data_IF_183621034145
#
_entry.id   IF_183621034145
#
_cell.length_a   1.000
_cell.length_b   1.000
_cell.length_c   1.000
_cell.angle_alpha   90.00
_cell.angle_beta   90.00
_cell.angle_gamma   90.00
#
_symmetry.space_group_name_H-M   'P 1'
#
loop_
_entity.id
_entity.type
_entity.pdbx_description
1 polymer ?
#
# COMPACT_ATOMS: atom_id res chain seq x y z
N UNK A 1 6.14 6.79 20.21
CA UNK A 1 4.93 6.65 20.29
C UNK A 1 4.08 7.99 20.69
N UNK A 2 3.54 8.46 20.14
CA UNK A 2 2.79 9.76 20.61
C UNK A 2 2.33 9.85 22.27
N UNK A 3 2.80 10.90 22.49
CA UNK A 3 2.27 11.12 23.95
C UNK A 3 0.78 11.35 24.14
N UNK A 4 0.36 12.24 22.87
CA UNK A 4 -0.98 12.78 23.21
C UNK A 4 -1.91 11.21 22.86
N UNK A 5 -1.57 10.46 21.87
CA UNK A 5 -1.93 9.42 21.51
C UNK A 5 -2.58 8.72 22.35
N UNK A 6 -1.13 8.26 23.75
CA UNK A 6 -1.57 7.79 24.86
C UNK A 6 -2.41 8.15 25.84
N UNK A 7 -2.21 9.71 25.97
CA UNK A 7 -3.26 10.21 26.63
C UNK A 7 -4.73 10.02 26.34
N UNK A 8 -4.68 9.52 24.93
CA UNK A 8 -6.16 9.65 24.34
C UNK A 8 -7.15 8.36 24.84
N UNK A 9 -5.83 7.34 24.49
CA UNK A 9 -6.24 5.88 24.83
C UNK A 9 -6.82 5.56 26.22
N UNK A 10 -6.53 6.23 27.05
CA UNK A 10 -6.27 6.60 28.91
C UNK A 10 -8.08 7.21 28.39
N UNK A 11 -8.26 8.27 27.94
CA UNK A 11 -9.68 9.15 28.31
C UNK A 11 -10.34 8.16 28.34
N UNK A 12 -10.75 7.50 27.44
CA UNK A 12 -11.92 6.10 27.51
C UNK A 12 -12.69 6.88 26.32
N UNK A 13 -12.45 8.14 25.75
CA UNK A 13 -13.12 8.33 24.46
C UNK A 13 -13.02 7.75 23.29
N UNK A 14 -14.42 7.18 22.95
CA UNK A 14 -14.56 6.58 21.11
C UNK A 14 -15.01 7.46 20.18
N UNK A 15 -14.34 7.16 19.16
CA UNK A 15 -14.04 8.67 18.05
C UNK A 15 -15.30 7.43 17.13
N UNK A 16 -15.69 6.44 16.99
CA UNK A 16 -16.33 5.96 16.45
C UNK A 16 -17.70 6.53 15.67
N UNK A 17 -17.97 7.44 16.39
CA UNK A 17 -19.43 8.39 16.12
C UNK A 17 -19.11 9.26 14.68
N UNK A 18 -17.30 9.95 14.91
CA UNK A 18 -16.66 10.92 14.23
C UNK A 18 -15.80 9.93 13.14
N UNK A 19 -16.01 8.84 12.92
CA UNK A 19 -15.92 7.70 11.46
C UNK A 19 -14.48 7.28 11.85
N UNK A 20 -13.94 7.29 13.21
CA UNK A 20 -12.88 6.64 13.38
C UNK A 20 -12.90 5.74 14.44
N UNK A 21 -13.29 4.70 14.07
CA UNK A 21 -13.50 3.33 14.99
C UNK A 21 -11.99 2.18 15.45
N UNK A 22 -12.30 1.84 16.06
CA UNK A 22 -11.29 0.70 16.31
C UNK A 22 -12.07 -0.46 16.15
N UNK A 23 -10.84 -1.44 15.66
CA UNK A 23 -10.93 -2.56 15.54
C UNK A 23 -9.96 -3.41 16.51
N UNK A 24 -10.15 -4.40 16.62
CA UNK A 24 -9.53 -5.69 16.71
C UNK A 24 -8.32 -6.57 15.91
N UNK A 25 -9.11 -6.78 14.69
CA UNK A 25 -8.32 -6.69 13.48
C UNK A 25 -7.57 -5.73 12.61
N UNK A 26 -6.50 -5.62 12.93
CA UNK A 26 -5.64 -4.52 12.09
C UNK A 26 -4.73 -4.93 11.26
N UNK A 27 -5.90 -5.72 10.19
CA UNK A 27 -4.94 -6.32 8.63
C UNK A 27 -4.47 -4.92 8.02
N UNK A 28 -3.04 -4.99 7.85
CA UNK A 28 -2.82 -3.80 6.62
C UNK A 28 -3.52 -4.45 5.48
N UNK A 29 -4.51 -3.69 4.31
CA UNK A 29 -3.87 -3.17 2.93
C UNK A 29 -2.58 -3.27 2.36
N UNK A 30 -2.68 -3.85 1.08
CA UNK A 30 -1.43 -3.81 0.12
C UNK A 30 -0.85 -2.56 -0.17
N UNK A 31 -1.70 -1.26 -0.08
CA UNK A 31 -1.33 0.25 -0.01
C UNK A 31 -0.34 0.61 1.45
N UNK A 32 -0.74 -0.31 2.36
CA UNK A 32 -0.19 0.85 3.96
C UNK A 32 0.97 0.67 3.91
N UNK A 33 1.47 1.81 3.97
CA UNK A 33 3.00 2.11 4.48
C UNK A 33 3.45 0.81 5.09
N UNK A 34 4.95 0.47 4.78
CA UNK A 34 6.02 -0.30 5.47
C UNK A 34 6.01 -0.38 7.22
N UNK A 35 5.73 -0.70 7.97
CA UNK A 35 6.25 0.08 9.25
C UNK A 35 4.51 0.38 9.54
N UNK A 36 3.59 0.64 9.55
CA UNK A 36 2.23 1.55 9.79
C UNK A 36 1.48 0.90 11.14
N UNK A 37 1.25 1.66 11.57
CA UNK A 37 0.63 1.35 13.06
C UNK A 37 -0.71 1.85 13.12
N UNK A 38 -1.75 1.38 12.35
CA UNK A 38 -3.37 1.44 12.69
C UNK A 38 -3.53 1.57 13.42
N UNK A 39 -4.46 2.85 13.94
CA UNK A 39 -5.20 3.49 15.47
C UNK A 39 -6.51 3.05 15.11
N UNK A 40 -6.98 3.34 13.87
CA UNK A 40 -8.39 4.12 13.56
C UNK A 40 -9.39 3.74 11.82
N UNK A 41 -10.35 3.65 11.76
CA UNK A 41 -10.99 2.89 10.84
C UNK A 41 -12.03 3.73 10.09
N UNK A 42 -12.65 4.27 9.19
CA UNK A 42 -13.17 4.31 8.42
C UNK A 42 -14.28 3.74 7.42
N UNK A 43 -15.38 3.78 8.01
CA UNK A 43 -16.16 2.52 7.74
C UNK A 43 -15.90 1.19 7.28
N UNK A 44 -16.20 0.56 6.26
CA UNK A 44 -16.29 -0.82 5.53
C UNK A 44 -15.70 -0.59 4.49
N UNK A 45 -14.61 0.31 3.77
CA UNK A 45 -14.13 0.15 2.88
C UNK A 45 -12.70 0.12 2.93
N UNK A 46 -11.71 -0.41 4.29
CA UNK A 46 -10.95 -0.38 4.14
C UNK A 46 -9.45 0.75 4.53
N UNK A 47 -10.58 1.88 4.38
CA UNK A 47 -9.97 2.99 4.97
C UNK A 47 -9.82 3.30 6.34
N UNK A 48 -8.42 3.70 6.69
CA UNK A 48 -7.64 3.51 7.79
C UNK A 48 -6.63 4.97 8.17
N UNK A 49 -6.61 5.19 9.19
CA UNK A 49 -5.64 6.13 9.92
C UNK A 49 -4.41 5.21 10.71
N UNK A 50 -3.19 5.96 10.16
CA UNK A 50 -2.07 4.99 10.89
C UNK A 50 -1.00 6.16 11.11
N UNK A 51 0.34 5.79 12.04
CA UNK A 51 1.08 6.46 12.09
C UNK A 51 2.26 5.40 11.68
N UNK A 52 2.86 6.23 11.16
CA UNK A 52 3.68 5.14 10.11
C UNK A 52 5.41 5.70 10.42
N UNK A 53 6.42 4.50 11.04
CA UNK A 53 7.68 5.08 11.46
C UNK A 53 8.41 5.27 10.29
N UNK A 54 9.14 6.05 10.93
CA UNK A 54 10.14 7.15 10.77
C UNK A 54 9.80 8.82 10.27
N UNK A 55 8.50 9.15 10.54
CA UNK A 55 7.10 10.21 10.24
C UNK A 55 7.20 10.72 12.12
N UNK A 56 7.47 10.42 12.72
CA UNK A 56 7.12 10.97 14.25
C UNK A 56 5.87 10.48 14.76
N UNK A 57 5.14 11.45 14.84
CA UNK A 57 4.13 11.55 14.95
C UNK A 57 2.78 11.54 14.10
N UNK A 58 3.34 11.55 12.78
CA UNK A 58 2.61 12.25 11.77
C UNK A 58 1.02 11.11 11.82
N UNK A 59 0.07 11.71 11.28
CA UNK A 59 -0.85 10.94 11.09
C UNK A 59 -1.42 10.89 9.66
N UNK A 60 -1.38 9.40 8.90
CA UNK A 60 -1.37 9.21 7.50
C UNK A 60 -3.29 8.60 7.77
N UNK A 61 -3.74 9.15 6.35
CA UNK A 61 -4.53 8.70 5.68
C UNK A 61 -4.19 7.53 4.83
N UNK A 62 -4.71 6.47 5.10
CA UNK A 62 -4.94 5.32 3.55
C UNK A 62 -6.24 4.82 2.94
N UNK A 63 -6.09 4.69 1.70
CA UNK A 63 -7.58 4.36 1.02
C UNK A 63 -7.38 3.36 0.00
N UNK A 64 -7.44 2.03 -0.09
CA UNK A 64 -6.98 1.54 -0.84
C UNK A 64 -7.78 1.32 -2.14
N UNK A 65 -8.96 1.88 -2.06
CA UNK A 65 -9.83 2.46 -3.54
C UNK A 65 -9.05 3.36 -4.18
N UNK A 66 -8.63 4.69 -3.57
CA UNK A 66 -8.23 5.34 -4.61
C UNK A 66 -7.09 4.65 -5.84
N UNK A 67 -7.21 5.40 -6.74
CA UNK A 67 -5.79 5.35 -8.14
C UNK A 67 -4.55 5.38 -7.41
N UNK A 68 -3.37 4.86 -7.80
CA UNK A 68 -2.37 4.75 -7.83
C UNK A 68 -1.99 6.38 -7.98
N UNK A 69 -0.94 6.79 -7.93
CA UNK A 69 -0.38 6.77 -6.89
C UNK A 69 -1.24 7.31 -5.49
N UNK A 70 -2.17 7.54 -5.32
CA UNK A 70 -2.89 8.68 -4.49
C UNK A 70 -3.35 7.80 -3.12
N UNK A 71 -3.03 6.66 -2.51
CA UNK A 71 -3.09 5.70 -2.00
C UNK A 71 -2.73 6.29 -0.61
N UNK A 72 -2.37 6.91 -0.27
CA UNK A 72 -1.75 7.77 1.39
C UNK A 72 -1.46 9.52 1.59
N UNK A 73 -2.39 9.77 2.35
CA UNK A 73 -1.84 11.07 2.80
C UNK A 73 -1.86 11.86 3.82
N UNK A 74 -0.89 12.35 4.18
CA UNK A 74 -0.40 12.92 5.57
C UNK A 74 -1.96 13.79 5.89
N UNK A 75 -2.55 13.55 7.23
CA UNK A 75 -3.57 14.37 7.76
C UNK A 75 -3.10 15.31 8.57
N UNK A 76 -1.88 15.06 9.46
CA UNK A 76 -1.71 16.05 11.17
C UNK A 76 -0.15 15.45 11.08
N UNK A 77 0.29 16.60 11.62
CA UNK A 77 1.62 16.65 11.85
C UNK A 77 2.13 15.93 13.03
N UNK A 78 0.97 15.43 14.02
CA UNK A 78 0.85 15.12 15.25
C UNK A 78 -0.56 14.69 15.42
N UNK A 79 -0.65 13.37 16.66
CA UNK A 79 -2.10 13.29 16.74
C UNK A 79 -3.07 14.43 17.73
N UNK A 80 -2.28 15.22 18.34
CA UNK A 80 -3.30 16.05 18.62
C UNK A 80 -3.97 17.02 17.44
N UNK A 81 -3.14 17.98 16.64
CA UNK A 81 -3.43 18.29 15.23
C UNK A 81 -4.30 17.38 14.88
N UNK A 82 -4.60 15.94 14.53
CA UNK A 82 -5.25 15.06 13.86
C UNK A 82 -7.19 15.44 14.90
N UNK A 83 -7.10 15.05 16.13
CA UNK A 83 -8.25 15.51 17.21
C UNK A 83 -8.77 16.59 16.72
N UNK A 84 -8.01 17.83 16.83
CA UNK A 84 -8.03 19.35 16.48
C UNK A 84 -8.78 19.21 14.74
N UNK A 85 -8.18 18.45 13.66
CA UNK A 85 -9.16 18.10 12.79
C UNK A 85 -10.37 17.89 12.70
N UNK A 86 -10.46 16.47 13.55
CA UNK A 86 -11.52 16.03 13.67
C UNK A 86 -12.45 17.04 14.74
N UNK A 87 -12.41 17.70 15.64
CA UNK A 87 -13.49 18.41 16.29
C UNK A 87 -13.64 19.98 15.44
N UNK A 88 -12.74 20.15 14.25
CA UNK A 88 -13.38 21.17 12.93
C UNK A 88 -14.20 20.48 11.97
N UNK A 89 -14.24 19.40 11.87
CA UNK A 89 -14.84 18.68 10.57
C UNK A 89 -16.11 17.93 11.38
N UNK A 90 -15.95 17.72 12.29
CA UNK A 90 -16.82 16.62 12.98
C UNK A 90 -16.63 14.95 12.58
N UNK A 91 -16.59 15.16 11.31
CA UNK A 91 -16.09 13.66 10.92
C UNK A 91 -14.84 13.61 9.84
N UNK A 92 -14.46 12.27 9.99
CA UNK A 92 -13.15 11.90 9.65
C UNK A 92 -13.49 12.02 7.78
N UNK A 93 -14.72 11.81 7.36
CA UNK A 93 -14.65 11.72 5.98
C UNK A 93 -14.51 13.13 5.05
N UNK A 94 -14.60 14.28 5.91
CA UNK A 94 -14.08 15.33 5.26
C UNK A 94 -12.79 15.34 5.20
N UNK A 95 -11.66 15.06 6.54
CA UNK A 95 -10.29 14.87 6.34
C UNK A 95 -10.22 13.99 5.30
N UNK A 96 -10.65 12.52 5.36
CA UNK A 96 -10.16 11.96 3.85
C UNK A 96 -10.09 12.21 3.25
N UNK A 97 -10.72 12.62 2.38
CA UNK A 97 -11.74 13.47 1.15
C UNK A 97 -10.73 14.49 1.08
N UNK A 98 -10.13 15.26 1.92
CA UNK A 98 -9.44 16.49 1.85
C UNK A 98 -7.95 16.23 0.89
N UNK A 99 -7.53 15.75 0.37
CA UNK A 99 -6.77 15.40 -0.45
C UNK A 99 -7.11 16.32 -2.04
N UNK A 100 -8.60 15.56 -2.43
CA UNK A 100 -9.00 15.64 -3.86
C UNK A 100 -9.75 16.93 -4.19
N UNK A 101 -10.16 17.71 -2.99
CA UNK A 101 -11.52 18.81 -2.72
C UNK A 101 -10.45 20.21 -2.49
N UNK A 102 -10.66 21.32 -3.60
CA UNK A 102 -10.84 22.34 -3.29
C UNK A 102 -11.52 22.61 -2.21
N UNK A 103 -10.67 24.08 -1.79
CA UNK A 103 -11.97 24.58 -0.85
C UNK A 103 -12.84 25.11 -0.58
N UNK A 104 -13.43 25.42 -2.02
CA UNK A 104 -15.11 25.26 -1.54
C UNK A 104 -15.63 23.76 -1.70
N UNK A 105 -15.17 23.26 -2.47
CA UNK A 105 -16.09 21.28 -1.98
C UNK A 105 -15.97 21.11 -0.92
N UNK A 106 -14.76 21.10 -0.21
CA UNK A 106 -14.28 20.64 1.80
C UNK A 106 -15.46 22.21 2.28
N UNK A 107 -15.21 22.87 2.17
CA UNK A 107 -16.39 23.69 3.05
C UNK A 107 -17.81 23.64 2.36
N UNK A 108 -18.43 23.15 1.28
CA UNK A 108 -19.70 22.85 1.24
C UNK A 108 -20.05 21.41 1.65
N UNK A 109 -19.47 20.95 1.77
CA UNK A 109 -19.73 19.04 2.15
C UNK A 109 -19.97 19.20 4.20
N UNK A 110 -18.32 20.07 4.52
CA UNK A 110 -19.18 20.41 6.48
C UNK A 110 -20.40 21.39 6.00
N UNK A 111 -21.02 21.68 5.24
CA UNK A 111 -22.33 22.53 5.41
C UNK A 111 -23.57 21.77 5.38
N UNK A 112 -23.16 20.70 4.42
CA UNK A 112 -23.94 20.00 3.70
C UNK A 112 -24.09 18.88 4.76
N UNK A 113 -23.43 19.24 5.52
CA UNK A 113 -23.23 17.24 6.26
C UNK A 113 -22.73 17.92 7.84
N UNK A 114 -24.02 18.68 8.12
CA UNK A 114 -23.97 19.52 9.77
C UNK A 114 -23.48 18.19 11.03
N UNK A 115 -22.66 18.23 11.83
CA UNK A 115 -22.96 16.87 13.07
C UNK A 115 -24.08 16.33 13.52
N UNK A 116 -24.76 15.18 13.53
CA UNK A 116 -25.12 14.71 14.45
C UNK A 116 -25.43 14.56 15.43
N UNK A 117 -26.42 14.64 16.64
CA UNK A 117 -26.33 14.50 17.90
C UNK A 117 -25.50 13.95 18.39
N UNK A 118 -24.73 12.89 18.39
CA UNK A 118 -23.87 11.64 18.79
C UNK A 118 -22.86 12.35 18.57
N UNK A 119 -22.25 12.57 16.95
CA UNK A 119 -20.89 13.55 16.87
C UNK A 119 -20.63 14.69 17.64
N UNK A 120 -21.59 15.62 17.61
CA UNK A 120 -21.58 16.47 18.79
C UNK A 120 -21.42 16.26 20.42
N UNK A 121 -21.82 15.24 20.89
CA UNK A 121 -21.56 14.46 21.96
C UNK A 121 -19.87 14.02 22.26
N UNK A 122 -19.54 13.55 21.09
CA UNK A 122 -18.18 12.54 21.37
C UNK A 122 -16.97 13.51 20.84
N UNK A 123 -17.37 14.76 20.13
CA UNK A 123 -16.90 16.26 19.91
C UNK A 123 -17.01 16.62 21.24
N UNK A 124 -17.30 17.21 21.87
CA UNK A 124 -17.83 17.96 22.77
C UNK A 124 -16.82 16.92 24.27
N UNK A 125 -16.85 15.90 24.50
CA UNK A 125 -16.17 15.01 25.30
C UNK A 125 -14.87 14.57 24.88
N UNK A 126 -14.37 14.88 23.38
CA UNK A 126 -12.83 14.97 23.46
C UNK A 126 -12.82 16.05 23.53
N UNK A 127 -13.27 17.42 23.15
CA UNK A 127 -12.58 18.87 23.40
C UNK A 127 -12.74 18.76 25.32
N UNK A 128 -13.33 18.57 25.85
CA UNK A 128 -13.03 18.73 26.97
C UNK A 128 -12.13 18.13 27.78
N UNK A 129 -12.07 16.31 27.67
CA UNK A 129 -10.83 15.17 28.13
C UNK A 129 -9.81 16.18 27.53
N UNK A 130 -9.53 16.18 26.22
CA UNK A 130 -8.45 16.39 25.62
C UNK A 130 -7.77 17.50 25.75
N UNK A 131 -8.31 18.90 26.28
CA UNK A 131 -8.25 20.43 26.51
C UNK A 131 -8.09 20.70 25.23
N UNK A 132 -8.72 20.58 23.92
CA UNK A 132 -8.64 20.70 23.02
C UNK A 132 -9.50 21.79 21.90
N UNK A 133 -9.02 22.76 21.00
CA UNK A 133 -10.01 23.50 20.68
C UNK A 133 -9.94 23.02 19.11
N UNK A 134 -11.37 23.12 17.90
CA UNK A 134 -11.16 22.98 16.70
C UNK A 134 -10.15 23.64 16.36
N UNK A 135 -9.69 23.31 15.08
CA UNK A 135 -8.93 23.44 14.64
C UNK A 135 -9.45 24.78 13.29
N UNK A 136 -8.45 26.37 13.26
CA UNK A 136 -9.09 27.28 12.68
C UNK A 136 -9.39 27.34 11.25
N UNK A 137 -8.25 26.44 10.43
CA UNK A 137 -8.17 26.39 8.90
C UNK A 137 -8.11 24.96 8.37
N UNK A 138 -8.62 23.96 8.78
CA UNK A 138 -8.51 22.42 8.54
C UNK A 138 -8.03 22.35 7.17
N UNK A 139 -9.10 23.03 6.24
CA UNK A 139 -8.41 22.64 5.12
C UNK A 139 -6.74 23.15 4.34
N UNK A 140 -6.69 24.29 5.13
CA UNK A 140 -5.45 25.15 4.40
C UNK A 140 -4.32 24.33 4.95
N UNK A 141 -4.64 24.25 6.78
CA UNK A 141 -3.36 23.27 6.93
C UNK A 141 -3.19 22.08 6.74
N UNK A 142 -4.05 20.84 5.87
CA UNK A 142 -4.07 19.86 5.38
C UNK A 142 -3.44 20.10 4.28
N UNK A 143 -3.27 20.97 3.13
CA UNK A 143 -2.76 21.11 1.89
C UNK A 143 -1.56 21.77 2.01
N UNK A 144 -1.58 22.44 2.95
CA UNK A 144 0.11 23.22 3.33
C UNK A 144 1.06 21.99 3.52
N UNK A 145 0.58 20.99 4.53
CA UNK A 145 0.37 19.70 5.13
C UNK A 145 1.01 19.26 3.95
N UNK A 146 0.31 18.63 2.96
CA UNK A 146 0.24 17.67 1.70
C UNK A 146 1.52 18.52 0.38
N UNK A 147 1.61 19.52 0.38
CA UNK A 147 2.51 20.02 -0.45
C UNK A 147 3.46 19.94 -0.29
N UNK A 148 3.78 20.25 0.75
CA UNK A 148 5.09 19.75 1.70
C UNK A 148 6.09 18.61 1.94
N UNK A 149 4.85 17.56 1.62
CA UNK A 149 5.57 16.26 1.90
C UNK A 149 6.39 15.69 1.12
N UNK A 150 7.30 15.12 1.01
CA UNK A 150 8.04 13.86 -0.11
C UNK A 150 7.37 12.54 0.16
N UNK A 151 6.38 12.41 -0.72
CA UNK A 151 5.87 11.15 -0.80
C UNK A 151 6.63 10.34 -1.34
N UNK A 152 8.10 10.49 -2.02
CA UNK A 152 9.22 9.14 -1.94
C UNK A 152 9.61 8.80 -0.93
N UNK A 153 9.39 8.93 -0.10
CA UNK A 153 9.77 8.53 1.32
C UNK A 153 8.90 7.18 2.18
N UNK A 154 7.95 7.04 1.51
CA UNK A 154 7.13 6.34 1.33
C UNK A 154 7.36 5.17 1.05
N UNK A 155 7.22 4.11 2.22
CA UNK A 155 7.85 3.02 1.75
C UNK A 155 6.86 1.76 2.19
N UNK A 156 6.28 0.92 1.08
CA UNK A 156 5.73 -0.13 1.24
C UNK A 156 6.29 -1.50 1.04
N UNK A 157 5.47 -2.09 1.74
CA UNK A 157 5.58 -3.96 1.58
C UNK A 157 5.57 -4.40 0.09
N UNK A 158 5.94 -6.03 -0.09
CA UNK A 158 5.92 -6.68 -1.32
C UNK A 158 4.51 -6.52 -1.77
N UNK A 159 3.88 -6.80 -1.57
CA UNK A 159 2.21 -6.60 -1.74
C UNK A 159 1.55 -5.77 -2.77
N UNK A 160 2.46 -4.13 -2.46
CA UNK A 160 2.12 -3.26 -3.01
C UNK A 160 2.92 -2.89 -4.47
N UNK A 161 3.78 -4.05 -4.82
CA UNK A 161 4.17 -4.24 -6.37
C UNK A 161 3.90 -5.35 -6.74
N UNK A 162 2.77 -5.86 -5.94
CA UNK A 162 2.42 -7.34 -6.77
C UNK A 162 1.54 -6.73 -7.37
N UNK A 163 1.50 -7.08 -8.65
CA UNK A 163 0.49 -6.96 -9.96
C UNK A 163 -0.72 -7.59 -9.37
N UNK A 164 -0.79 -9.20 -8.89
CA UNK A 164 -2.08 -9.46 -8.71
C UNK A 164 -2.92 -8.49 -7.75
N UNK A 165 -2.26 -8.07 -6.35
CA UNK A 165 -2.90 -7.31 -5.47
C UNK A 165 -2.90 -5.43 -5.92
N UNK A 166 -1.88 -5.34 -7.08
CA UNK A 166 -1.86 -3.94 -7.24
C UNK A 166 -2.43 -3.69 -8.78
N UNK A 167 -2.79 -3.77 -9.27
CA UNK A 167 -2.90 -3.89 -10.93
C UNK A 167 -2.38 -2.95 -11.41
N UNK A 168 -2.38 -1.86 -11.21
CA UNK A 168 -1.10 -0.53 -11.11
C UNK A 168 0.05 -0.69 -11.00
N UNK A 169 0.78 -1.72 -10.80
CA UNK A 169 2.34 -1.90 -10.08
C UNK A 169 2.68 -2.40 -11.50
N UNK A 170 3.77 -1.94 -11.54
CA UNK A 170 4.80 -2.56 -12.73
C UNK A 170 5.25 -3.69 -12.34
N UNK A 171 4.52 -4.77 -13.55
CA UNK A 171 5.49 -6.02 -14.01
C UNK A 171 6.16 -6.44 -13.65
N UNK A 172 7.16 -6.86 -12.33
CA UNK A 172 8.05 -7.44 -11.85
C UNK A 172 8.53 -8.66 -12.77
N UNK A 173 9.28 -8.34 -13.94
CA UNK A 173 9.50 -9.91 -14.62
C UNK A 173 10.13 -11.03 -13.93
N UNK A 174 9.94 -11.75 -13.32
CA UNK A 174 10.78 -12.93 -12.71
C UNK A 174 12.26 -12.88 -12.81
N UNK A 175 12.94 -12.51 -12.19
CA UNK A 175 14.33 -13.06 -12.44
C UNK A 175 14.51 -14.48 -12.78
N UNK A 176 15.25 -14.41 -13.82
CA UNK A 176 15.35 -15.81 -15.09
C UNK A 176 16.35 -17.15 -13.75
N UNK A 177 15.80 -17.79 -12.68
CA UNK A 177 16.31 -18.62 -12.03
C UNK A 177 16.03 -20.35 -12.57
N UNK A 178 17.10 -20.97 -12.21
CA UNK A 178 17.25 -22.54 -12.59
C UNK A 178 17.45 -23.31 -11.80
N UNK A 179 16.91 -24.25 -11.33
CA UNK A 179 16.88 -25.41 -10.47
C UNK A 179 17.03 -26.39 -10.91
N UNK A 180 18.21 -27.78 -10.39
CA UNK A 180 18.45 -28.54 -10.69
C UNK A 180 17.03 -29.74 -10.99
N UNK A 181 16.17 -29.39 -9.81
CA UNK A 181 14.89 -30.19 -9.88
C UNK A 181 13.84 -29.16 -9.91
N UNK A 182 13.73 -28.15 -10.46
CA UNK A 182 12.93 -27.05 -10.78
C UNK A 182 12.20 -27.47 -12.25
N UNK A 183 11.37 -26.51 -12.65
CA UNK A 183 10.12 -26.67 -13.65
C UNK A 183 10.37 -25.02 -14.53
N UNK A 184 9.71 -24.71 -15.50
CA UNK A 184 9.85 -23.50 -16.36
C UNK A 184 8.64 -22.82 -15.54
N UNK A 185 7.98 -23.27 -15.00
CA UNK A 185 7.27 -22.48 -13.31
C UNK A 185 7.66 -22.18 -12.31
N UNK A 186 8.84 -22.58 -11.95
CA UNK A 186 9.67 -22.84 -10.70
C UNK A 186 10.18 -23.89 -9.71
N UNK A 187 10.58 -23.41 -9.00
CA UNK A 187 10.96 -24.82 -7.81
C UNK A 187 10.29 -24.49 -6.53
N UNK A 188 10.37 -25.91 -6.05
CA UNK A 188 9.35 -26.14 -4.43
C UNK A 188 10.64 -26.76 -3.85
N UNK A 189 11.26 -25.46 -3.07
CA UNK A 189 12.56 -25.82 -2.66
C UNK A 189 13.37 -24.79 -1.42
N UNK A 190 14.39 -24.91 -0.89
CA UNK A 190 15.13 -24.14 -0.30
C UNK A 190 16.74 -24.15 -1.00
N UNK A 191 16.93 -25.06 -2.46
CA UNK A 191 17.93 -24.89 -3.01
C UNK A 191 18.28 -23.96 -3.48
N UNK A 192 19.82 -23.24 -3.87
CA UNK A 192 20.10 -21.73 -4.55
C UNK A 192 19.80 -22.10 -5.82
N UNK A 193 19.60 -21.15 -6.62
CA UNK A 193 19.73 -20.93 -8.28
C UNK A 193 20.75 -21.69 -8.48
N UNK A 194 21.30 -22.00 -10.08
CA UNK A 194 22.30 -22.55 -10.45
C UNK A 194 23.02 -21.23 -10.68
N UNK A 195 24.49 -21.14 -11.25
CA UNK A 195 25.24 -19.90 -11.63
C UNK A 195 24.80 -20.41 -13.15
N UNK A 196 24.60 -19.38 -14.02
CA UNK A 196 24.72 -19.36 -15.08
C UNK A 196 26.02 -19.91 -16.07
N UNK A 197 26.18 -20.66 -16.79
CA UNK A 197 27.59 -20.88 -17.57
C UNK A 197 27.11 -20.11 -19.26
N UNK A 198 27.47 -19.69 -19.51
CA UNK A 198 26.72 -18.76 -20.91
C UNK A 198 27.31 -20.14 -21.85
N UNK A 199 26.72 -20.60 -23.10
CA UNK A 199 27.60 -22.16 -23.93
C UNK A 199 27.41 -21.23 -25.14
N UNK A 200 26.16 -20.46 -25.51
CA UNK A 200 26.43 -20.05 -26.85
C UNK A 200 26.51 -21.08 -28.01
N UNK A 201 26.50 -22.02 -27.83
CA UNK A 201 26.68 -23.43 -28.65
C UNK A 201 25.44 -23.79 -29.81
N UNK A 202 25.82 -23.95 -30.85
CA UNK A 202 24.68 -24.74 -31.85
C UNK A 202 25.47 -25.53 -32.81
N UNK A 203 24.72 -26.67 -32.90
CA UNK A 203 24.94 -27.83 -34.08
C UNK A 203 23.61 -28.39 -34.55
N UNK A 204 23.72 -29.27 -35.45
CA UNK A 204 22.80 -29.62 -36.10
C UNK A 204 22.75 -31.03 -36.07
N UNK A 205 21.47 -31.69 -35.66
CA UNK A 205 21.58 -33.22 -34.92
C UNK A 205 20.06 -33.51 -35.29
N UNK A 206 20.14 -34.72 -36.16
CA UNK A 206 18.68 -35.32 -36.46
C UNK A 206 17.85 -34.65 -37.02
N UNK A 207 18.35 -33.97 -38.12
CA UNK A 207 17.87 -32.90 -39.20
C UNK A 207 17.12 -31.69 -38.67
N UNK A 208 17.71 -31.57 -37.01
CA UNK A 208 16.83 -30.22 -36.48
C UNK A 208 18.06 -29.17 -36.07
N UNK A 209 18.23 -27.88 -36.36
CA UNK A 209 18.84 -26.87 -35.73
C UNK A 209 18.66 -26.75 -34.29
N UNK A 210 20.47 -27.15 -33.28
CA UNK A 210 20.09 -26.71 -32.06
C UNK A 210 21.29 -25.54 -31.25
N UNK A 211 20.29 -24.89 -30.41
CA UNK A 211 20.90 -24.07 -29.65
C UNK A 211 20.95 -24.63 -28.25
N UNK A 212 21.97 -24.30 -28.02
CA UNK A 212 22.63 -24.40 -26.00
C UNK A 212 22.62 -22.69 -25.70
N UNK A 213 22.37 -22.32 -25.12
CA UNK A 213 22.54 -20.55 -24.64
C UNK A 213 23.37 -20.92 -23.41
N UNK A 214 22.77 -21.57 -22.53
CA UNK A 214 23.58 -21.95 -21.23
C UNK A 214 23.45 -23.02 -20.55
N UNK A 215 24.72 -23.31 -19.50
CA UNK A 215 24.34 -24.80 -18.66
C UNK A 215 24.11 -23.88 -17.16
N UNK A 216 23.80 -24.19 -16.12
CA UNK A 216 23.92 -23.66 -14.71
C UNK A 216 23.65 -24.73 -14.36
N UNK A 217 25.19 -24.23 -13.42
CA UNK A 217 26.03 -25.34 -12.23
C UNK A 217 24.84 -24.73 -10.79
N UNK A 218 24.12 -26.12 -10.66
CA UNK A 218 23.39 -26.15 -9.59
C UNK A 218 24.30 -26.98 -8.31
N UNK A 219 23.46 -27.23 -7.22
CA UNK A 219 24.44 -27.74 -6.30
C UNK A 219 24.30 -29.50 -6.48
N UNK A 220 23.49 -30.15 -6.71
CA UNK A 220 23.17 -30.90 -7.00
C UNK A 220 23.92 -31.78 -8.32
N UNK A 221 24.09 -30.63 -9.30
CA UNK A 221 24.51 -31.11 -10.81
C UNK A 221 24.42 -29.88 -11.78
N UNK A 222 24.95 -30.77 -13.15
CA UNK A 222 24.18 -29.43 -13.92
C UNK A 222 22.94 -29.51 -14.73
N UNK A 223 22.39 -28.12 -15.44
CA UNK A 223 21.27 -28.42 -15.91
C UNK A 223 21.25 -27.18 -17.29
N UNK A 224 21.12 -28.09 -18.50
CA UNK A 224 21.24 -27.20 -19.90
C UNK A 224 20.06 -27.19 -20.57
N UNK A 225 19.90 -26.18 -21.00
CA UNK A 225 18.89 -25.69 -22.03
C UNK A 225 19.32 -26.10 -23.36
N UNK A 226 18.49 -26.81 -23.91
CA UNK A 226 18.16 -27.42 -25.18
C UNK A 226 17.04 -27.05 -26.09
N UNK A 227 17.68 -26.10 -26.83
CA UNK A 227 16.19 -25.23 -27.68
C UNK A 227 16.26 -25.57 -29.12
N UNK A 228 15.64 -26.32 -29.72
CA UNK A 228 15.38 -27.02 -30.59
C UNK A 228 14.59 -25.57 -31.97
N UNK A 229 15.33 -25.58 -32.85
CA UNK A 229 15.05 -24.81 -34.01
C UNK A 229 13.48 -25.30 -34.42
N UNK A 230 12.19 -24.65 -34.35
CA UNK A 230 11.24 -25.53 -35.18
C UNK A 230 10.87 -24.50 -36.43
N UNK A 231 10.77 -25.17 -37.04
CA UNK A 231 10.12 -23.92 -38.24
C UNK A 231 8.68 -23.69 -38.09
N UNK A 232 8.09 -22.40 -38.22
CA UNK A 232 6.95 -21.25 -37.97
C UNK A 232 5.46 -22.12 -38.48
N UNK A 233 5.91 -23.15 -39.77
CA UNK A 233 4.29 -23.95 -39.75
C UNK A 233 4.37 -24.78 -38.98
N UNK A 234 5.23 -25.86 -38.03
CA UNK A 234 5.03 -26.29 -37.46
C UNK A 234 4.68 -26.22 -36.09
N UNK A 235 4.93 -24.75 -36.11
CA UNK A 235 4.60 -24.41 -34.37
C UNK A 235 2.76 -23.68 -35.15
N UNK A 236 2.40 -23.21 -35.91
CA UNK A 236 1.33 -23.04 -36.52
C UNK A 236 0.43 -24.05 -36.45
N UNK A 237 0.45 -25.14 -36.71
CA UNK A 237 -0.30 -26.21 -36.89
C UNK A 237 -0.34 -27.02 -35.71
N UNK A 238 0.61 -26.79 -34.50
CA UNK A 238 0.69 -27.16 -33.15
C UNK A 238 -0.69 -26.24 -32.13
N UNK A 239 -0.50 -25.27 -32.85
CA UNK A 239 -1.29 -24.03 -31.69
C UNK A 239 -2.83 -24.33 -32.50
N UNK A 240 -3.14 -24.65 -33.44
CA UNK A 240 -4.40 -24.82 -34.34
C UNK A 240 -5.16 -26.70 -33.88
N UNK A 241 -4.41 -26.67 -33.08
CA UNK A 241 -4.76 -28.32 -32.48
C UNK A 241 -5.64 -28.42 -31.06
#
# INVERSE_FOLDING_TARGET
>A
MDKVFQKFLRSGVDLSPVGVERREDNNPYFCTPKGASIFGWAGVDGIHFCFVRDFGGMVFSVSPMNAAPDFVHPLANDFEDFLRLLLACSDSAALEQAWMWDKAQFEAFLQDNPPTQDQQRTLSELAEKMKLTPMEQPWVYIKKLQASFDYSKIKYTEDYYDVDMNPEAEPTMPEWKVYFDGNFWGHSGKDHAGTEIRLNKQFDWARHHWVIPAAYSCSKGLVMDFCMRTPEEDIRKFITK
#
